data_IF_913166395243
#
_entry.id   IF_913166395243
#
_cell.length_a   1.000
_cell.length_b   1.000
_cell.length_c   1.000
_cell.angle_alpha   90.00
_cell.angle_beta   90.00
_cell.angle_gamma   90.00
#
_symmetry.space_group_name_H-M   'P 1'
#
loop_
_entity.id
_entity.type
_entity.pdbx_description
1 polymer ?
#
# COMPACT_ATOMS: atom_id res chain seq x y z
N UNK A 1 -13.14 8.64 -17.14
CA UNK A 1 -13.14 9.37 -15.91
C UNK A 1 -12.70 8.41 -14.59
N UNK A 2 -12.03 8.80 -13.83
CA UNK A 2 -11.75 8.50 -12.11
C UNK A 2 -13.22 7.47 -11.86
N UNK A 3 -13.01 6.15 -11.61
CA UNK A 3 -13.94 5.71 -10.98
C UNK A 3 -13.41 5.48 -9.67
N UNK A 4 -14.06 6.02 -8.48
CA UNK A 4 -13.91 6.08 -7.36
C UNK A 4 -14.51 5.25 -6.32
N UNK A 5 -14.26 3.91 -5.53
CA UNK A 5 -15.28 3.07 -4.85
C UNK A 5 -15.66 4.13 -3.43
N UNK A 6 -16.91 3.86 -3.42
CA UNK A 6 -17.89 4.84 -2.03
C UNK A 6 -17.18 4.11 -1.05
N UNK A 7 -17.37 4.69 0.16
CA UNK A 7 -16.40 3.91 1.27
C UNK A 7 -17.23 2.44 1.81
N UNK A 8 -18.58 2.86 1.92
CA UNK A 8 -19.37 1.97 2.29
C UNK A 8 -19.35 0.68 1.45
N UNK A 9 -19.12 1.07 0.62
CA UNK A 9 -18.65 -0.47 -0.95
C UNK A 9 -17.86 -0.98 -0.99
N UNK A 10 -16.93 -0.37 -0.32
CA UNK A 10 -15.08 -0.50 -0.19
C UNK A 10 -15.30 -1.29 1.13
N UNK A 11 -14.41 -3.31 0.72
CA UNK A 11 -14.80 -3.71 1.56
C UNK A 11 -13.55 -4.24 2.14
N UNK A 12 -13.41 -4.26 3.21
CA UNK A 12 -11.47 -4.55 3.97
C UNK A 12 -11.22 -5.86 4.08
N UNK A 13 -12.30 -7.01 3.71
CA UNK A 13 -12.26 -7.87 3.55
C UNK A 13 -12.67 -8.87 2.22
N UNK A 14 -12.32 -7.99 1.06
CA UNK A 14 -12.20 -7.70 -0.04
C UNK A 14 -11.14 -9.32 -0.92
N UNK A 15 -11.62 -10.29 -1.43
CA UNK A 15 -10.77 -11.23 -1.77
C UNK A 15 -10.67 -11.27 -3.42
N UNK A 16 -9.45 -10.18 -4.01
CA UNK A 16 -9.46 -9.66 -5.33
C UNK A 16 -7.48 -9.20 -5.09
N UNK A 17 -7.17 -9.84 -4.39
CA UNK A 17 -5.59 -9.35 -4.20
C UNK A 17 -5.00 -10.61 -5.12
N UNK A 18 -3.61 -9.93 -5.73
CA UNK A 18 -3.10 -10.77 -6.53
C UNK A 18 -2.00 -11.84 -5.95
N UNK A 19 -1.38 -11.67 -5.01
CA UNK A 19 -0.36 -12.48 -4.13
C UNK A 19 -0.80 -13.41 -3.11
N UNK A 20 -2.02 -12.49 -2.18
CA UNK A 20 -2.19 -12.76 -1.01
C UNK A 20 -4.38 -12.78 -1.37
N UNK A 21 -4.62 -14.11 -0.89
CA UNK A 21 -6.38 -13.75 -1.29
C UNK A 21 -7.24 -12.69 -0.50
N UNK A 22 -6.12 -11.88 0.62
CA UNK A 22 -6.76 -10.85 1.43
C UNK A 22 -6.61 -9.33 0.37
N UNK A 23 -6.74 -8.78 -0.01
CA UNK A 23 -6.46 -7.97 -0.80
C UNK A 23 -6.34 -6.62 0.25
N UNK A 24 -6.55 -5.82 0.68
CA UNK A 24 -6.02 -4.76 1.82
C UNK A 24 -4.94 -5.48 2.59
N UNK A 25 -5.12 -6.89 2.99
CA UNK A 25 -3.66 -7.68 3.57
C UNK A 25 -2.58 -7.86 2.55
N UNK A 26 -2.99 -7.78 1.69
CA UNK A 26 -1.62 -7.49 0.33
C UNK A 26 -0.83 -6.19 0.56
N UNK A 27 -1.55 -5.11 0.05
CA UNK A 27 -1.17 -3.62 0.44
C UNK A 27 -0.29 -3.51 1.61
N UNK A 28 -0.69 -3.96 2.95
CA UNK A 28 -0.19 -3.57 4.06
C UNK A 28 0.93 -4.51 4.03
N UNK A 29 1.16 -5.75 3.65
CA UNK A 29 2.43 -6.62 3.50
C UNK A 29 3.42 -5.99 2.27
N UNK A 30 3.05 -5.90 1.32
CA UNK A 30 3.62 -5.01 0.91
C UNK A 30 4.44 -3.91 0.64
N UNK A 31 3.90 -3.07 1.22
CA UNK A 31 4.20 -1.61 1.95
C UNK A 31 5.06 -1.60 3.14
N UNK A 32 4.72 -2.54 4.27
CA UNK A 32 5.27 -2.94 5.17
C UNK A 32 6.65 -3.42 4.83
N UNK A 33 7.03 -4.62 3.83
CA UNK A 33 8.44 -5.11 3.48
C UNK A 33 9.27 -3.99 2.22
N UNK A 34 8.23 -3.48 1.75
CA UNK A 34 8.23 -2.30 0.53
C UNK A 34 9.59 -1.16 1.50
N UNK A 35 8.83 -0.92 2.92
CA UNK A 35 9.80 -0.12 3.71
C UNK A 35 11.33 -0.62 4.16
N UNK A 36 11.04 -2.27 4.29
CA UNK A 36 12.25 -2.60 5.35
C UNK A 36 13.24 -2.73 4.06
N UNK A 37 12.62 -3.54 2.58
CA UNK A 37 13.39 -3.63 1.50
C UNK A 37 14.39 -2.46 1.02
N UNK A 38 13.69 -1.12 0.94
CA UNK A 38 13.99 -0.72 0.84
C UNK A 38 15.45 0.07 1.67
N UNK A 39 14.97 0.21 2.44
CA UNK A 39 16.30 0.29 3.66
C UNK A 39 17.35 -0.76 3.61
N UNK A 40 17.12 -1.97 4.26
CA UNK A 40 18.08 -2.98 3.95
C UNK A 40 18.99 -3.44 2.98
N UNK A 41 17.76 -3.65 1.44
CA UNK A 41 18.11 -3.95 0.31
C UNK A 41 18.75 -2.94 -0.53
N UNK A 42 18.34 -1.83 -0.67
CA UNK A 42 18.76 -0.88 -1.71
C UNK A 42 19.64 0.22 -0.69
N UNK A 43 19.53 0.10 0.36
CA UNK A 43 20.20 1.25 1.31
C UNK A 43 20.11 2.94 0.93
N UNK A 44 18.36 2.76 0.88
CA UNK A 44 18.22 4.54 0.69
C UNK A 44 17.67 4.57 2.09
N UNK A 45 17.52 6.06 2.22
CA UNK A 45 17.46 6.56 3.72
C UNK A 45 15.71 6.34 3.80
N UNK A 46 15.87 5.58 5.28
CA UNK A 46 14.00 5.52 6.02
C UNK A 46 13.05 6.33 5.26
N UNK A 47 13.76 7.64 5.34
CA UNK A 47 12.42 8.96 4.81
C UNK A 47 12.22 8.54 3.29
N UNK A 48 13.35 8.72 2.72
CA UNK A 48 12.92 8.18 1.06
C UNK A 48 12.46 7.01 1.04
N UNK A 49 12.37 5.89 1.77
CA UNK A 49 11.46 4.85 1.62
C UNK A 49 10.36 4.99 1.60
N UNK A 50 9.70 5.14 2.92
CA UNK A 50 8.96 5.59 3.47
C UNK A 50 8.02 6.75 2.39
N UNK A 51 8.23 7.46 1.89
CA UNK A 51 7.89 8.50 0.64
C UNK A 51 7.92 7.94 -0.83
N UNK A 52 8.94 7.10 -1.11
CA UNK A 52 8.63 6.00 -2.32
C UNK A 52 7.63 5.31 -2.32
N UNK A 53 7.18 4.70 -1.05
CA UNK A 53 6.40 3.63 -0.79
C UNK A 53 5.26 4.48 -1.03
N UNK A 54 4.87 5.34 -0.10
CA UNK A 54 3.60 6.11 -0.30
C UNK A 54 3.16 6.76 -1.40
N UNK A 55 4.17 6.94 -2.27
CA UNK A 55 4.02 7.68 -3.34
C UNK A 55 3.68 6.68 -4.17
N UNK A 56 4.04 5.24 -4.57
CA UNK A 56 3.92 4.17 -5.17
C UNK A 56 2.55 3.85 -4.62
N UNK A 57 2.17 3.70 -3.50
CA UNK A 57 0.53 3.35 -3.10
C UNK A 57 -0.51 3.81 -4.07
N UNK A 58 -0.45 5.39 -3.66
CA UNK A 58 -1.04 6.55 -4.22
C UNK A 58 -1.37 6.42 -5.64
N UNK A 59 -0.21 6.18 -6.04
CA UNK A 59 -0.12 6.29 -7.72
C UNK A 59 -0.61 4.85 -8.45
N UNK A 60 -1.04 3.68 -7.49
CA UNK A 60 -1.43 2.73 -7.95
C UNK A 60 -2.34 2.50 -7.70
N UNK A 61 -3.43 3.53 -6.45
CA UNK A 61 -4.94 3.20 -6.85
C UNK A 61 -5.51 4.66 -7.49
N UNK A 62 -4.49 5.48 -8.02
CA UNK A 62 -4.66 6.21 -9.28
C UNK A 62 -5.18 5.00 -10.43
N UNK A 63 -3.91 4.60 -10.81
CA UNK A 63 -3.93 4.00 -11.91
C UNK A 63 -5.10 2.72 -11.78
N UNK A 64 -5.61 2.11 -10.51
CA UNK A 64 -6.86 1.54 -10.37
C UNK A 64 -8.26 1.91 -10.80
N UNK A 65 -7.85 3.55 -10.55
CA UNK A 65 -8.98 4.52 -10.32
C UNK A 65 -9.14 4.79 -12.18
N UNK A 66 -8.29 4.42 -13.23
CA UNK A 66 -8.37 4.80 -14.30
C UNK A 66 -8.93 2.92 -15.35
N UNK A 67 -8.22 2.27 -14.69
CA UNK A 67 -7.56 0.90 -15.70
C UNK A 67 -8.54 -0.12 -14.87
N UNK A 68 -8.95 -0.10 -13.75
CA UNK A 68 -9.54 -1.39 -12.85
C UNK A 68 -10.70 -1.34 -12.16
N UNK A 69 -10.95 -1.84 -11.24
CA UNK A 69 -11.84 -1.82 -10.17
C UNK A 69 -12.17 -0.60 -9.70
N UNK A 70 -11.70 0.58 -9.74
CA UNK A 70 -11.10 1.75 -9.20
C UNK A 70 -10.80 2.35 -7.66
N UNK A 71 -10.61 3.21 -7.72
CA UNK A 71 -9.68 3.91 -6.40
C UNK A 71 -10.63 3.26 -5.27
N UNK A 72 -9.74 2.98 -4.16
CA UNK A 72 -10.10 2.10 -3.41
C UNK A 72 -9.40 3.03 -1.96
N UNK A 73 -10.16 3.65 -1.48
CA UNK A 73 -9.82 4.43 -0.21
C UNK A 73 -8.92 3.19 0.66
N UNK A 74 -9.56 2.40 0.81
CA UNK A 74 -9.20 1.10 2.14
C UNK A 74 -7.80 0.27 1.39
N UNK A 75 -7.46 0.47 0.53
CA UNK A 75 -6.40 -0.32 0.48
C UNK A 75 -4.91 1.05 0.58
N UNK A 76 -5.01 2.07 -0.25
CA UNK A 76 -4.57 3.43 0.16
C UNK A 76 -4.26 3.29 1.88
N UNK A 77 -5.05 3.17 2.18
CA UNK A 77 -5.02 2.80 4.02
C UNK A 77 -4.12 2.11 4.61
N UNK A 78 -4.54 0.75 4.06
CA UNK A 78 -3.65 -0.55 4.27
C UNK A 78 -2.48 -0.09 4.08
N UNK A 79 -1.64 0.46 2.64
CA UNK A 79 -0.67 0.53 2.56
C UNK A 79 -0.07 1.69 3.62
N UNK A 80 -0.51 2.72 4.09
CA UNK A 80 -0.03 3.23 4.68
C UNK A 80 0.02 2.90 5.94
N UNK A 81 -1.69 1.67 6.65
CA UNK A 81 -0.84 0.97 7.93
C UNK A 81 0.39 0.24 7.36
N UNK A 82 1.00 -0.59 6.30
CA UNK A 82 2.04 -1.18 5.91
C UNK A 82 2.99 -0.40 5.96
N UNK A 83 3.59 0.92 5.87
CA UNK A 83 4.43 1.89 5.88
C UNK A 83 4.55 2.15 7.19
N UNK A 84 3.88 2.53 8.04
CA UNK A 84 3.57 2.77 9.59
C UNK A 84 4.71 2.10 10.04
N UNK A 85 3.96 0.55 9.89
CA UNK A 85 4.30 -1.03 10.56
C UNK A 85 6.08 -0.82 10.08
N UNK A 86 6.59 -0.73 8.57
CA UNK A 86 7.36 -0.80 8.17
C UNK A 86 8.42 -0.28 9.03
N UNK A 87 7.92 1.31 8.93
CA UNK A 87 8.94 2.61 9.81
C UNK A 87 9.29 2.28 11.45
N UNK A 88 8.17 1.94 12.18
CA UNK A 88 8.12 1.34 13.14
C UNK A 88 9.17 0.18 13.46
N UNK A 89 9.28 -1.36 12.68
CA UNK A 89 9.98 -1.93 12.74
C UNK A 89 11.86 -1.62 12.52
N UNK A 90 11.50 -0.47 11.23
CA UNK A 90 13.19 0.16 11.17
C UNK A 90 13.71 1.09 12.27
N UNK A 91 12.93 1.60 12.95
CA UNK A 91 13.32 2.24 14.49
C UNK A 91 14.16 1.27 15.06
N UNK A 92 13.89 0.09 14.96
CA UNK A 92 14.19 -1.33 16.31
C UNK A 92 15.28 -1.68 15.39
N UNK A 93 15.98 -1.30 14.48
CA UNK A 93 17.01 -2.46 13.61
C UNK A 93 18.50 -1.34 12.90
#
# INVERSE_FOLDING_TARGET
MMKIIPWNQDKWLSREGSLLPYDKLEHLVLALFGVIGGVLMFKISLLTAVLLIAALGFVWEIKDGFYSHGFSGKDFFADMAGIAAGYAVMQWV
#
